data_IF_526643832207
#
_entry.id   IF_526643832207
#
_cell.length_a   1.000
_cell.length_b   1.000
_cell.length_c   1.000
_cell.angle_alpha   90.00
_cell.angle_beta   90.00
_cell.angle_gamma   90.00
#
_symmetry.space_group_name_H-M   'P 1'
#
loop_
_entity.id
_entity.type
_entity.pdbx_description
1 polymer ?
#
# COMPACT_ATOMS: atom_id res chain seq x y z
N UNK A 1 -34.33 -75.43 -39.86
CA UNK A 1 -34.61 -74.54 -38.68
C UNK A 1 -32.88 -74.80 -38.21
N UNK A 2 -32.30 -73.36 -38.60
CA UNK A 2 -30.93 -73.27 -38.12
C UNK A 2 -30.79 -72.43 -37.31
N UNK A 3 -30.23 -72.42 -36.16
CA UNK A 3 -30.18 -71.95 -34.82
C UNK A 3 -28.73 -71.22 -34.98
N UNK A 4 -28.53 -70.17 -35.32
CA UNK A 4 -27.55 -68.98 -34.92
C UNK A 4 -27.57 -68.57 -33.47
N UNK A 5 -25.50 -69.70 -33.25
CA UNK A 5 -25.01 -69.25 -32.02
C UNK A 5 -24.57 -67.63 -32.08
N UNK A 6 -24.70 -66.67 -31.56
CA UNK A 6 -23.77 -65.83 -31.24
C UNK A 6 -22.96 -66.13 -30.25
N UNK A 7 -20.99 -65.71 -30.58
CA UNK A 7 -20.53 -65.92 -29.33
C UNK A 7 -20.97 -64.37 -27.78
N UNK A 8 -20.97 -64.21 -26.99
CA UNK A 8 -20.86 -63.38 -25.79
C UNK A 8 -19.09 -62.62 -25.97
N UNK A 9 -19.01 -61.84 -26.76
CA UNK A 9 -17.79 -61.09 -26.27
C UNK A 9 -17.36 -59.99 -24.80
N UNK A 10 -16.85 -61.04 -23.94
CA UNK A 10 -16.68 -60.05 -22.72
C UNK A 10 -15.68 -59.07 -22.86
N UNK A 11 -15.95 -58.15 -22.39
CA UNK A 11 -15.35 -56.95 -22.34
C UNK A 11 -14.78 -56.37 -21.03
N UNK A 12 -13.40 -57.00 -20.55
CA UNK A 12 -13.16 -56.45 -19.35
C UNK A 12 -12.47 -55.31 -19.01
N UNK A 13 -13.49 -53.99 -18.45
CA UNK A 13 -12.37 -52.74 -18.45
C UNK A 13 -11.78 -52.99 -17.33
N UNK A 14 -10.30 -52.99 -17.85
CA UNK A 14 -9.12 -52.58 -16.70
C UNK A 14 -9.15 -51.04 -16.21
N UNK A 15 -9.62 -50.85 -15.35
CA UNK A 15 -9.72 -49.36 -14.62
C UNK A 15 -8.12 -49.29 -13.93
N UNK A 16 -7.80 -48.43 -14.42
CA UNK A 16 -6.27 -47.50 -14.37
C UNK A 16 -6.79 -46.61 -13.22
N UNK A 17 -6.85 -47.45 -11.77
CA UNK A 17 -6.69 -45.99 -10.71
C UNK A 17 -5.78 -45.20 -10.74
N UNK A 18 -6.38 -44.35 -11.52
CA UNK A 18 -5.68 -42.67 -11.12
C UNK A 18 -5.43 -42.05 -9.97
N UNK A 19 -4.49 -42.21 -8.88
CA UNK A 19 -3.54 -41.74 -7.87
C UNK A 19 -4.04 -40.38 -8.63
N UNK A 20 -4.50 -39.81 -8.42
CA UNK A 20 -4.64 -38.26 -8.08
C UNK A 20 -3.79 -38.30 -6.85
N UNK A 21 -2.84 -37.44 -7.40
CA UNK A 21 -1.61 -37.09 -6.23
C UNK A 21 -2.12 -35.51 -5.98
N UNK A 22 -2.96 -35.20 -4.83
CA UNK A 22 -3.37 -34.07 -4.38
C UNK A 22 -2.11 -33.35 -4.42
N UNK A 23 -1.91 -32.42 -4.93
CA UNK A 23 -0.89 -31.75 -4.87
C UNK A 23 -1.03 -30.98 -4.29
N UNK A 24 -0.71 -30.69 -2.59
CA UNK A 24 -0.20 -29.16 -1.77
C UNK A 24 -0.31 -28.34 -2.62
N UNK A 25 -1.49 -27.34 -2.45
CA UNK A 25 -1.56 -26.04 -2.70
C UNK A 25 -0.38 -25.91 -1.74
N UNK A 26 0.55 -25.78 -1.83
CA UNK A 26 1.67 -24.57 -1.08
C UNK A 26 1.30 -23.75 -1.03
N UNK A 27 0.35 -22.93 0.21
CA UNK A 27 0.06 -21.83 0.02
C UNK A 27 1.09 -20.90 -0.17
N UNK A 28 0.78 -20.19 -1.47
CA UNK A 28 2.07 -19.45 -1.90
C UNK A 28 1.90 -17.70 -0.99
N UNK A 29 3.21 -17.77 -0.21
CA UNK A 29 2.53 -16.17 0.75
C UNK A 29 3.08 -15.06 -0.40
N UNK A 30 1.62 -14.71 -0.84
CA UNK A 30 1.33 -13.81 -1.55
C UNK A 30 1.60 -12.02 -0.93
N UNK A 31 2.54 -12.20 -1.42
CA UNK A 31 2.52 -10.34 -1.62
C UNK A 31 2.13 -9.46 -1.90
N UNK A 32 1.32 -8.93 -1.51
CA UNK A 32 0.42 -7.64 -2.16
C UNK A 32 1.64 -6.46 -2.63
N UNK A 33 0.80 -5.93 -4.11
CA UNK A 33 1.53 -4.79 -4.65
C UNK A 33 0.74 -3.31 -3.40
N UNK A 34 1.83 -2.22 -3.25
CA UNK A 34 1.43 -1.73 -2.72
C UNK A 34 2.16 -0.76 -2.05
N UNK A 35 1.99 0.61 -1.14
CA UNK A 35 2.81 1.39 -0.50
C UNK A 35 2.95 0.43 0.98
N UNK A 36 3.95 0.19 0.95
CA UNK A 36 4.13 -0.15 2.73
C UNK A 36 5.03 0.85 4.01
N UNK A 37 4.26 0.80 4.92
CA UNK A 37 4.78 2.10 5.73
C UNK A 37 5.36 1.57 6.97
N UNK A 38 6.14 1.69 7.55
CA UNK A 38 7.23 1.37 8.67
C UNK A 38 6.18 1.47 9.92
N UNK A 39 5.92 0.07 10.67
CA UNK A 39 5.23 0.59 12.09
C UNK A 39 6.56 0.95 13.07
N UNK A 40 6.28 1.95 13.78
CA UNK A 40 7.74 2.43 14.55
C UNK A 40 6.51 2.89 16.27
N UNK A 41 6.79 2.28 17.21
CA UNK A 41 6.67 2.26 18.81
C UNK A 41 7.30 3.22 19.40
N UNK A 42 8.88 3.52 18.79
CA UNK A 42 9.87 3.49 20.03
C UNK A 42 10.69 4.59 19.15
N UNK A 43 11.00 5.14 18.10
CA UNK A 43 11.60 5.85 17.53
C UNK A 43 10.54 6.81 16.50
N UNK A 44 10.79 8.31 16.31
CA UNK A 44 10.27 9.08 15.96
C UNK A 44 11.12 9.37 14.37
N UNK A 45 10.84 8.13 13.43
CA UNK A 45 10.97 7.80 11.99
C UNK A 45 10.15 7.10 11.54
N UNK A 46 10.15 7.83 9.94
CA UNK A 46 8.89 7.09 9.34
C UNK A 46 9.77 6.35 8.38
N UNK A 47 8.72 5.41 7.61
CA UNK A 47 9.60 4.43 6.31
C UNK A 47 8.00 4.40 5.54
N UNK A 48 8.52 4.66 3.88
CA UNK A 48 8.51 4.22 3.08
C UNK A 48 8.79 2.66 2.36
N UNK A 49 7.96 1.72 1.39
CA UNK A 49 8.43 1.06 0.38
C UNK A 49 7.29 0.96 -0.42
N UNK A 50 7.40 1.09 -1.26
CA UNK A 50 6.71 0.86 -2.47
C UNK A 50 7.32 -0.67 -3.22
N UNK A 51 6.19 -1.33 -2.98
CA UNK A 51 6.65 -2.82 -3.97
C UNK A 51 5.58 -2.61 -5.18
N UNK A 52 5.87 -3.20 -6.47
CA UNK A 52 5.34 -3.53 -7.87
C UNK A 52 6.06 -5.34 -7.79
N UNK A 53 4.85 -5.66 -8.49
CA UNK A 53 5.02 -7.46 -9.08
C UNK A 53 5.29 -7.30 -9.93
N UNK A 54 6.34 -7.85 -10.56
CA UNK A 54 6.78 -7.63 -12.24
C UNK A 54 6.41 -9.45 -12.49
N UNK A 55 6.35 -10.13 -13.51
CA UNK A 55 6.08 -11.48 -14.45
C UNK A 55 7.12 -12.27 -13.76
N UNK A 56 7.22 -13.71 -13.39
CA UNK A 56 7.91 -14.41 -12.99
C UNK A 56 8.72 -14.44 -11.64
N UNK A 57 8.30 -13.59 -10.63
CA UNK A 57 8.46 -13.49 -9.18
C UNK A 57 9.22 -12.12 -9.09
N UNK A 58 9.70 -11.69 -9.59
CA UNK A 58 9.87 -9.91 -9.80
C UNK A 58 9.39 -9.43 -9.11
N UNK A 59 10.13 -8.37 -8.32
CA UNK A 59 9.35 -7.43 -7.80
C UNK A 59 10.44 -6.22 -7.93
N UNK A 60 9.51 -5.03 -8.33
CA UNK A 60 10.78 -3.52 -7.95
C UNK A 60 10.39 -2.79 -6.69
N UNK A 61 11.27 -2.06 -6.04
CA UNK A 61 11.11 -1.16 -4.87
C UNK A 61 11.58 -0.13 -5.19
N UNK A 62 11.51 0.89 -3.93
CA UNK A 62 11.59 1.94 -3.59
C UNK A 62 11.15 2.06 -2.27
N UNK A 63 12.37 2.45 -1.50
CA UNK A 63 12.48 2.24 -0.18
C UNK A 63 13.05 3.52 0.37
N UNK A 64 12.35 4.49 1.38
CA UNK A 64 12.71 5.74 1.80
C UNK A 64 12.79 6.09 3.28
N UNK A 65 13.51 6.19 4.18
CA UNK A 65 13.54 6.41 5.34
C UNK A 65 13.91 7.61 5.79
N UNK A 66 12.95 8.39 6.99
CA UNK A 66 13.61 9.87 7.49
C UNK A 66 13.47 9.10 8.98
N UNK A 67 15.13 10.02 9.33
CA UNK A 67 14.98 9.48 10.35
C UNK A 67 14.65 10.46 11.90
N UNK A 68 15.10 10.70 12.92
CA UNK A 68 13.91 10.95 14.11
C UNK A 68 15.10 12.79 14.06
N UNK A 69 14.08 13.43 15.03
CA UNK A 69 14.56 14.56 14.99
C UNK A 69 15.93 14.53 16.36
N UNK A 70 16.83 15.42 15.79
CA UNK A 70 16.82 16.75 15.23
C UNK A 70 17.46 16.94 13.82
N UNK A 71 17.77 15.67 13.35
CA UNK A 71 18.72 16.03 12.16
C UNK A 71 18.05 15.65 11.27
N UNK A 72 16.74 14.83 11.15
CA UNK A 72 16.10 14.22 9.96
C UNK A 72 16.59 14.08 8.61
N UNK A 73 17.79 13.23 9.39
CA UNK A 73 18.31 12.53 8.08
C UNK A 73 17.38 11.46 7.37
N UNK A 74 17.82 11.84 6.08
CA UNK A 74 16.89 10.89 4.70
C UNK A 74 17.42 9.52 4.46
N UNK A 75 16.90 8.53 4.00
CA UNK A 75 17.42 7.21 3.46
C UNK A 75 16.67 7.15 2.24
N UNK A 76 17.42 6.42 0.87
CA UNK A 76 16.41 6.09 -0.08
C UNK A 76 17.39 5.13 -0.33
N UNK A 77 16.93 3.83 -1.03
CA UNK A 77 17.08 2.45 -1.82
C UNK A 77 16.06 2.64 -2.77
N UNK A 78 16.68 2.39 -4.34
CA UNK A 78 15.58 1.76 -4.91
C UNK A 78 16.18 0.29 -6.20
N UNK A 79 15.48 -0.06 -6.31
CA UNK A 79 16.01 -1.43 -7.31
C UNK A 79 15.09 -2.87 -7.88
N UNK A 80 15.50 -4.12 -8.19
CA UNK A 80 14.57 -4.83 -8.77
C UNK A 80 15.49 -6.15 -7.92
N UNK A 81 14.24 -6.82 -7.54
CA UNK A 81 14.58 -8.21 -6.96
C UNK A 81 13.95 -9.14 -7.64
N UNK A 82 14.23 -10.38 -7.10
CA UNK A 82 13.45 -11.66 -6.87
C UNK A 82 12.70 -11.81 -5.74
N UNK A 83 11.46 -12.18 -5.42
CA UNK A 83 10.57 -12.85 -4.79
C UNK A 83 10.21 -14.25 -4.11
N UNK A 84 11.11 -14.75 -3.96
CA UNK A 84 11.17 -16.65 -3.96
C UNK A 84 10.89 -16.80 -2.10
N UNK A 85 9.86 -17.31 -2.25
CA UNK A 85 9.35 -18.16 -0.75
C UNK A 85 8.82 -17.07 0.37
N UNK A 86 8.20 -16.15 -0.17
CA UNK A 86 8.17 -14.96 0.61
C UNK A 86 9.00 -13.79 0.84
N UNK A 87 10.73 -14.10 0.30
CA UNK A 87 11.56 -13.65 0.76
C UNK A 87 12.08 -12.64 -0.75
N UNK A 88 12.78 -11.80 -0.45
CA UNK A 88 13.69 -10.75 -1.48
C UNK A 88 15.10 -10.19 -0.47
N UNK A 89 16.27 -9.91 -1.60
CA UNK A 89 17.26 -9.70 -0.77
C UNK A 89 17.14 -7.96 -1.93
N UNK A 90 16.73 -6.87 -0.74
CA UNK A 90 16.96 -5.73 -1.19
C UNK A 90 18.33 -5.27 -1.34
N UNK A 91 18.87 -3.96 -2.16
CA UNK A 91 20.23 -3.75 -1.53
C UNK A 91 21.11 -2.98 -3.15
N UNK A 92 21.36 -2.38 -2.65
CA UNK A 92 22.50 -1.49 -3.45
C UNK A 92 24.09 -1.65 -3.45
N UNK A 93 25.50 -1.96 -4.52
CA UNK A 93 26.57 -1.65 -4.02
C UNK A 93 27.50 0.17 -5.02
N UNK A 94 26.23 0.89 -4.55
CA UNK A 94 26.58 2.37 -5.60
C UNK A 94 27.45 2.74 -4.21
N UNK A 95 27.55 2.87 -3.09
CA UNK A 95 27.83 3.87 -2.19
C UNK A 95 29.38 3.10 -0.84
N UNK A 96 30.17 2.96 -1.74
CA UNK A 96 31.57 2.25 -0.86
C UNK A 96 31.06 1.19 -0.48
N UNK A 97 30.42 -0.21 -0.93
CA UNK A 97 30.07 -1.04 -0.14
C UNK A 97 29.12 -1.91 -0.97
N UNK A 98 29.01 -3.03 -0.68
CA UNK A 98 27.37 -4.10 -0.41
C UNK A 98 26.55 -3.81 0.51
N UNK A 99 25.31 -3.26 0.18
CA UNK A 99 24.12 -3.05 1.06
C UNK A 99 23.08 -3.83 0.64
N UNK A 100 23.26 -5.03 2.01
CA UNK A 100 21.78 -6.35 1.50
C UNK A 100 20.91 -6.40 2.84
N UNK A 101 19.67 -5.99 2.43
CA UNK A 101 18.00 -6.25 3.06
C UNK A 101 17.86 -7.26 2.98
N UNK A 102 17.17 -8.34 3.63
CA UNK A 102 16.49 -8.89 3.68
C UNK A 102 15.22 -8.94 4.12
N UNK A 103 13.95 -8.79 2.65
CA UNK A 103 12.24 -8.49 3.40
C UNK A 103 11.69 -9.99 3.22
N UNK A 104 11.02 -9.95 4.13
CA UNK A 104 10.20 -11.08 4.28
C UNK A 104 8.69 -10.66 4.66
N UNK A 105 8.04 -11.42 3.49
CA UNK A 105 6.80 -11.19 3.91
C UNK A 105 6.05 -12.27 5.08
N UNK A 106 5.18 -11.64 5.86
CA UNK A 106 4.72 -12.33 7.15
C UNK A 106 3.67 -12.64 6.82
N UNK A 107 2.78 -12.13 6.36
CA UNK A 107 1.41 -12.05 5.37
C UNK A 107 1.37 -11.45 4.02
N UNK A 108 0.41 -11.39 3.41
CA UNK A 108 -0.25 -10.34 2.08
C UNK A 108 0.15 -8.70 2.59
N UNK A 109 -0.07 -8.27 3.50
CA UNK A 109 -0.10 -6.99 4.27
C UNK A 109 0.74 -6.67 5.23
N UNK A 110 1.92 -7.18 5.54
CA UNK A 110 2.65 -7.68 6.38
C UNK A 110 4.13 -7.78 5.91
N UNK A 111 5.12 -6.95 6.03
CA UNK A 111 6.39 -7.57 5.71
C UNK A 111 7.29 -6.66 6.73
N UNK A 112 8.51 -7.53 6.80
CA UNK A 112 9.60 -7.21 7.57
C UNK A 112 10.83 -7.31 7.13
N UNK A 113 11.46 -6.19 7.13
CA UNK A 113 13.20 -5.63 7.07
C UNK A 113 13.62 -5.96 7.93
N UNK A 114 15.37 -6.44 7.14
CA UNK A 114 16.51 -6.45 8.15
C UNK A 114 17.48 -6.28 7.78
N UNK A 115 18.41 -5.34 8.17
CA UNK A 115 19.54 -5.37 7.23
C UNK A 115 20.63 -6.30 7.84
N UNK A 116 20.94 -6.99 6.64
CA UNK A 116 21.88 -7.90 6.76
C UNK A 116 23.73 -7.76 6.39
N UNK A 117 23.40 -6.93 5.68
CA UNK A 117 25.20 -6.61 5.17
C UNK A 117 25.25 -4.86 5.08
N UNK A 118 26.08 -4.27 5.22
CA UNK A 118 26.24 -3.17 5.16
C UNK A 118 25.89 -2.36 6.19
N UNK A 119 26.77 -1.22 6.39
CA UNK A 119 25.86 0.32 7.59
C UNK A 119 25.33 1.29 6.82
N UNK A 120 24.43 2.10 7.57
CA UNK A 120 23.80 3.21 6.93
C UNK A 120 24.51 4.05 5.81
N UNK A 121 25.42 4.08 6.29
CA UNK A 121 26.28 5.12 5.21
C UNK A 121 26.49 3.94 3.52
N UNK A 122 26.73 2.96 4.05
CA UNK A 122 27.04 1.98 2.43
C UNK A 122 25.28 1.99 1.87
N UNK A 123 24.70 1.67 2.71
CA UNK A 123 22.95 1.68 2.60
C UNK A 123 22.55 2.67 1.52
N UNK A 124 23.16 4.14 1.40
CA UNK A 124 22.94 5.25 1.34
C UNK A 124 21.49 5.91 2.48
N UNK A 125 21.78 5.26 3.39
CA UNK A 125 20.88 5.85 4.74
C UNK A 125 21.84 6.94 5.46
N UNK A 126 21.46 8.51 5.85
CA UNK A 126 22.37 8.73 6.29
C UNK A 126 22.28 8.86 7.61
N UNK A 127 23.44 9.06 8.67
CA UNK A 127 23.83 8.72 9.54
C UNK A 127 22.33 8.63 10.95
N UNK A 128 22.84 7.45 11.36
CA UNK A 128 22.43 6.40 12.37
C UNK A 128 20.24 5.81 11.23
N UNK A 129 20.13 5.90 10.17
CA UNK A 129 18.97 5.99 9.47
C UNK A 129 19.04 4.38 9.45
N UNK A 130 17.94 3.29 9.59
CA UNK A 130 18.10 2.26 9.55
C UNK A 130 16.64 1.95 9.03
N UNK A 131 16.64 1.02 8.05
CA UNK A 131 15.34 0.55 7.36
C UNK A 131 14.35 -0.69 8.16
N UNK A 132 15.00 -1.12 9.47
CA UNK A 132 14.98 -2.24 9.61
C UNK A 132 13.77 -1.89 10.72
N UNK A 133 12.37 -3.07 10.55
CA UNK A 133 11.41 -2.74 11.30
C UNK A 133 9.78 -3.28 10.12
N UNK A 134 9.08 -3.63 10.92
CA UNK A 134 7.91 -4.28 10.45
C UNK A 134 7.48 -3.12 9.54
N UNK A 135 6.87 -3.40 9.18
CA UNK A 135 6.06 -2.10 7.07
C UNK A 135 4.50 -2.97 6.95
N UNK A 136 3.42 -2.30 6.94
CA UNK A 136 1.98 -2.63 6.98
C UNK A 136 1.97 -1.96 5.77
N UNK A 137 1.13 -2.76 4.82
CA UNK A 137 0.34 -2.45 3.70
C UNK A 137 -0.46 -1.15 3.93
N UNK A 138 0.22 0.10 3.59
CA UNK A 138 -1.08 1.20 3.78
C UNK A 138 -2.30 1.05 3.18
N UNK A 139 -3.13 1.35 3.54
CA UNK A 139 -4.45 1.56 3.06
C UNK A 139 -4.48 2.41 2.08
N UNK A 140 -3.64 2.39 1.26
CA UNK A 140 -4.12 2.38 0.00
C UNK A 140 -5.13 1.66 -0.56
N UNK A 141 -6.11 2.44 -0.79
CA UNK A 141 -7.13 1.34 -1.37
C UNK A 141 -6.80 0.38 -2.83
N UNK A 142 -6.40 -0.62 -2.24
CA UNK A 142 -5.81 -1.90 -3.40
C UNK A 142 -7.59 -1.70 -3.83
N UNK A 143 -7.97 -1.75 -5.31
CA UNK A 143 -8.86 -1.57 -5.68
C UNK A 143 -10.24 -2.92 -5.27
N UNK A 144 -9.58 -3.78 -4.80
CA UNK A 144 -10.34 -4.73 -3.90
C UNK A 144 -11.22 -4.67 -2.74
N UNK A 145 -10.97 -3.47 -1.78
CA UNK A 145 -11.31 -3.40 -1.28
C UNK A 145 -12.86 -2.49 -2.02
N UNK A 146 -13.95 -3.10 -2.44
CA UNK A 146 -15.25 -2.51 -2.78
C UNK A 146 -15.73 -1.79 -2.56
N UNK A 147 -15.26 -0.69 -3.62
CA UNK A 147 -15.35 0.69 -3.10
C UNK A 147 -16.56 1.05 -3.01
N UNK A 148 -16.72 1.59 -1.20
CA UNK A 148 -18.02 2.35 -0.86
C UNK A 148 -18.37 3.26 -1.54
N UNK A 149 -19.29 3.30 -2.43
CA UNK A 149 -20.02 4.49 -3.56
C UNK A 149 -19.95 5.83 -2.25
N UNK A 150 -19.01 6.44 -2.39
CA UNK A 150 -19.19 7.98 -1.21
C UNK A 150 -19.92 8.67 -1.92
N UNK A 151 -20.86 8.82 -1.39
CA UNK A 151 -21.65 9.94 -1.56
C UNK A 151 -21.29 11.42 -1.72
N UNK A 152 -20.66 12.27 -2.49
CA UNK A 152 -19.78 13.74 -2.46
C UNK A 152 -20.61 14.43 -1.32
N UNK A 153 -21.79 14.55 -1.35
CA UNK A 153 -22.59 14.87 -0.03
C UNK A 153 -22.37 14.62 1.36
N UNK A 154 -21.69 13.51 1.43
CA UNK A 154 -20.81 12.91 3.36
C UNK A 154 -19.71 13.90 3.11
N UNK A 155 -19.21 14.33 2.10
CA UNK A 155 -17.70 15.36 2.22
C UNK A 155 -18.33 16.33 3.22
N UNK A 156 -19.32 17.02 3.05
CA UNK A 156 -19.19 18.29 3.48
C UNK A 156 -19.52 18.19 4.65
N UNK A 157 -18.94 19.44 5.55
CA UNK A 157 -18.87 19.57 7.15
C UNK A 157 -17.82 20.14 7.93
N UNK A 158 -17.82 20.07 8.98
CA UNK A 158 -16.57 20.24 9.89
C UNK A 158 -16.17 19.14 10.65
N UNK A 159 -15.09 19.07 10.29
CA UNK A 159 -14.23 17.46 10.78
C UNK A 159 -13.34 17.66 11.47
N UNK A 160 -12.88 16.73 12.97
CA UNK A 160 -11.76 17.10 13.62
C UNK A 160 -10.67 16.06 13.13
N UNK A 161 -9.43 16.20 13.28
CA UNK A 161 -8.49 15.18 13.34
C UNK A 161 -8.28 13.79 14.42
N UNK A 162 -8.80 12.70 14.49
CA UNK A 162 -8.74 11.75 15.56
C UNK A 162 -7.39 11.97 16.21
N UNK A 163 -6.36 11.85 15.43
CA UNK A 163 -4.77 11.52 15.74
C UNK A 163 -4.25 13.30 16.24
N UNK A 164 -5.12 14.61 15.71
CA UNK A 164 -4.34 15.46 16.36
C UNK A 164 -5.68 16.27 16.37
N UNK A 165 -6.17 16.49 17.30
CA UNK A 165 -7.42 17.45 17.90
C UNK A 165 -7.45 19.26 17.48
N UNK A 166 -6.53 19.61 17.46
CA UNK A 166 -5.76 20.70 17.06
C UNK A 166 -6.06 21.10 15.29
N UNK A 167 -6.31 20.21 14.31
CA UNK A 167 -6.35 20.18 13.21
C UNK A 167 -7.77 19.89 12.73
N UNK A 168 -8.13 21.39 11.75
CA UNK A 168 -9.96 20.81 12.22
C UNK A 168 -9.82 20.86 10.18
N UNK A 169 -11.01 20.61 9.58
CA UNK A 169 -10.83 20.29 8.07
C UNK A 169 -12.66 20.89 7.84
N UNK A 170 -12.72 21.87 7.09
CA UNK A 170 -14.33 22.30 6.90
C UNK A 170 -14.13 21.88 4.62
N UNK A 171 -15.15 21.24 5.01
CA UNK A 171 -15.19 21.10 3.35
C UNK A 171 -16.71 21.69 3.34
N UNK A 172 -17.41 22.63 2.73
CA UNK A 172 -18.14 23.34 1.83
C UNK A 172 -19.00 23.04 0.41
N UNK A 173 -19.57 23.61 -0.08
CA UNK A 173 -19.98 23.75 -1.18
C UNK A 173 -18.43 23.92 -2.75
N UNK A 174 -17.78 24.74 -1.97
CA UNK A 174 -16.61 25.19 -2.87
C UNK A 174 -14.92 25.00 -3.06
N UNK A 175 -15.10 24.75 -1.29
CA UNK A 175 -13.43 24.97 -0.89
C UNK A 175 -13.72 23.56 0.25
N UNK A 176 -11.98 23.01 0.14
CA UNK A 176 -11.78 22.54 1.53
C UNK A 176 -10.86 23.61 2.20
N UNK A 177 -11.02 23.48 3.55
CA UNK A 177 -9.97 24.58 4.42
C UNK A 177 -9.99 23.80 5.99
N UNK A 178 -8.41 24.36 5.77
CA UNK A 178 -7.96 23.97 7.04
C UNK A 178 -7.66 24.59 8.17
N UNK A 179 -7.79 23.98 9.02
CA UNK A 179 -7.24 24.66 10.40
C UNK A 179 -6.71 24.39 11.82
N UNK A 180 -5.44 24.86 12.22
CA UNK A 180 -5.08 24.36 13.19
C UNK A 180 -5.12 25.53 14.50
N UNK A 181 -5.56 25.38 15.54
CA UNK A 181 -5.97 25.11 16.43
C UNK A 181 -7.10 26.46 16.50
N UNK A 182 -7.80 26.68 15.38
CA UNK A 182 -9.28 27.59 15.24
C UNK A 182 -9.04 28.21 14.22
N UNK A 183 -7.60 28.58 13.65
CA UNK A 183 -7.03 29.51 13.07
C UNK A 183 -6.89 29.21 11.42
N UNK A 184 -7.52 29.88 10.39
CA UNK A 184 -7.89 28.92 9.14
C UNK A 184 -6.05 29.33 8.32
N UNK A 185 -5.39 28.34 8.25
CA UNK A 185 -4.33 27.76 7.79
C UNK A 185 -3.92 27.57 6.13
N UNK A 186 -5.14 27.19 5.80
CA UNK A 186 -5.25 26.68 4.01
C UNK A 186 -6.67 27.00 3.78
N UNK A 187 -7.03 27.27 3.03
CA UNK A 187 -8.13 27.23 1.83
C UNK A 187 -7.66 27.21 0.65
N UNK A 188 -8.58 26.01 0.11
CA UNK A 188 -8.31 25.86 -1.48
C UNK A 188 -9.35 25.21 -1.95
N UNK A 189 -9.51 25.27 -3.27
CA UNK A 189 -10.78 24.57 -4.31
C UNK A 189 -10.83 23.28 -4.23
N UNK A 190 -11.93 22.86 -4.56
CA UNK A 190 -11.84 21.41 -4.69
C UNK A 190 -12.77 20.42 -5.00
N UNK A 191 -12.87 19.26 -5.96
CA UNK A 191 -13.64 18.44 -6.89
C UNK A 191 -13.53 17.30 -6.32
N UNK A 192 -15.12 16.29 -6.37
CA UNK A 192 -14.81 14.99 -5.92
C UNK A 192 -14.41 14.23 -7.19
N UNK A 193 -14.31 13.51 -7.29
CA UNK A 193 -14.46 12.49 -8.80
C UNK A 193 -14.08 10.93 -8.04
N UNK A 194 -15.62 10.13 -8.69
CA UNK A 194 -15.76 8.51 -8.89
C UNK A 194 -14.30 7.86 -9.29
N UNK A 195 -13.59 8.37 -10.05
CA UNK A 195 -12.39 7.68 -10.73
C UNK A 195 -11.27 8.90 -10.57
N UNK A 196 -10.08 8.05 -9.93
CA UNK A 196 -8.91 9.89 -10.22
C UNK A 196 -8.76 10.23 -11.04
N UNK A 197 -8.70 11.36 -11.89
CA UNK A 197 -7.90 11.97 -12.95
C UNK A 197 -6.72 11.49 -13.37
N UNK A 198 -5.78 11.65 -14.06
CA UNK A 198 -4.70 11.21 -14.14
C UNK A 198 -3.61 12.46 -14.05
N UNK A 199 -4.10 13.50 -13.46
CA UNK A 199 -2.99 14.85 -12.97
C UNK A 199 -3.06 14.30 -11.54
N UNK A 200 -4.02 13.38 -11.29
CA UNK A 200 -3.60 12.70 -9.66
C UNK A 200 -2.30 11.58 -9.39
N UNK A 201 -1.64 11.41 -10.77
CA UNK A 201 -1.09 9.95 -10.56
C UNK A 201 -2.01 8.98 -11.73
N UNK A 202 -1.14 8.14 -12.28
CA UNK A 202 -1.57 6.83 -13.34
C UNK A 202 -2.21 5.51 -12.52
N UNK A 203 -2.69 5.81 -11.59
CA UNK A 203 -3.44 4.60 -10.37
C UNK A 203 -5.35 4.80 -10.84
N UNK A 204 -5.92 3.60 -10.97
CA UNK A 204 -6.82 3.27 -11.36
C UNK A 204 -7.65 3.43 -10.02
N UNK A 205 -8.24 4.48 -9.19
CA UNK A 205 -8.12 4.52 -7.73
C UNK A 205 -9.27 5.48 -8.07
N UNK A 206 -10.34 4.59 -7.32
CA UNK A 206 -12.23 5.42 -7.11
C UNK A 206 -11.79 6.09 -5.91
N UNK A 207 -12.78 7.40 -6.30
CA UNK A 207 -13.56 8.08 -4.82
C UNK A 207 -11.98 9.42 -4.66
N UNK A 208 -11.98 9.86 -5.52
CA UNK A 208 -10.54 10.98 -5.23
C UNK A 208 -11.27 12.15 -5.27
N UNK A 209 -10.16 13.04 -3.87
CA UNK A 209 -10.17 14.25 -3.85
C UNK A 209 -9.69 15.20 -4.24
N UNK A 210 -9.83 15.71 -5.59
CA UNK A 210 -8.53 16.93 -6.27
C UNK A 210 -8.70 18.43 -5.30
N UNK A 211 -7.62 18.50 -4.63
CA UNK A 211 -7.76 20.25 -4.42
C UNK A 211 -7.00 21.09 -5.14
N UNK A 212 -7.18 22.43 -4.86
CA UNK A 212 -6.11 23.43 -5.74
C UNK A 212 -6.34 24.70 -5.10
N UNK A 213 -5.03 25.39 -5.42
CA UNK A 213 -5.15 26.60 -5.27
C UNK A 213 -4.36 27.30 -6.47
N UNK A 214 -3.86 28.53 -6.55
CA UNK A 214 -3.23 29.45 -7.57
C UNK A 214 -1.62 28.55 -7.80
N UNK A 215 -1.19 28.19 -7.04
CA UNK A 215 0.23 27.67 -6.56
C UNK A 215 0.12 26.13 -7.15
N UNK A 216 -0.54 25.39 -5.92
CA UNK A 216 -0.72 24.10 -5.66
C UNK A 216 -1.66 23.08 -6.24
N UNK A 217 -2.00 21.81 -6.20
CA UNK A 217 -2.94 20.66 -6.62
C UNK A 217 -2.29 19.51 -5.75
N UNK A 218 -3.48 19.15 -4.65
CA UNK A 218 -3.03 17.90 -3.66
C UNK A 218 -4.11 17.20 -4.15
N UNK A 219 -4.05 15.65 -4.53
CA UNK A 219 -5.08 14.68 -4.88
C UNK A 219 -5.35 13.87 -3.63
N UNK A 220 -6.58 13.65 -3.44
CA UNK A 220 -6.46 12.09 -2.16
C UNK A 220 -7.45 11.09 -2.39
N UNK A 221 -7.49 10.27 -2.27
CA UNK A 221 -7.85 9.65 -2.47
C UNK A 221 -9.05 9.54 -0.73
N UNK A 222 -10.49 8.70 -1.05
CA UNK A 222 -11.07 8.93 0.17
C UNK A 222 -11.37 7.98 0.51
N UNK A 223 -10.96 7.14 1.64
CA UNK A 223 -10.82 5.95 2.07
C UNK A 223 -12.44 5.60 2.70
N UNK A 224 -12.88 6.52 3.39
CA UNK A 224 -14.03 6.42 4.23
C UNK A 224 -14.93 7.60 4.05
N UNK A 225 -16.36 7.98 4.14
CA UNK A 225 -16.70 9.28 3.71
C UNK A 225 -18.05 8.95 4.41
N UNK A 226 -18.67 8.90 5.63
CA UNK A 226 -19.88 8.31 6.39
C UNK A 226 -20.63 9.66 7.35
N UNK A 227 -21.49 9.56 7.94
CA UNK A 227 -22.29 10.55 8.95
C UNK A 227 -21.06 10.96 9.74
N UNK A 228 -20.48 10.07 10.10
CA UNK A 228 -19.38 9.89 11.32
C UNK A 228 -18.42 10.45 11.17
N UNK A 229 -17.57 9.99 10.21
CA UNK A 229 -16.07 9.65 9.73
C UNK A 229 -15.86 10.30 8.54
N UNK A 230 -14.42 10.45 8.02
CA UNK A 230 -13.99 10.86 6.60
C UNK A 230 -12.54 10.56 7.28
N UNK A 231 -12.27 9.07 6.57
CA UNK A 231 -10.47 9.31 6.05
C UNK A 231 -10.16 9.48 4.58
N UNK A 232 -9.11 10.49 4.71
CA UNK A 232 -8.43 10.85 3.19
C UNK A 232 -7.15 10.04 3.30
N UNK A 233 -6.50 9.84 2.42
CA UNK A 233 -5.06 9.38 1.86
C UNK A 233 -4.81 10.70 0.70
N UNK A 234 -3.44 11.32 0.89
CA UNK A 234 -2.90 12.10 -0.03
C UNK A 234 -1.93 11.03 -1.11
N UNK A 235 -2.20 11.06 -2.26
CA UNK A 235 -1.67 10.44 -3.39
C UNK A 235 -0.09 10.68 -3.84
N UNK A 236 0.52 10.17 -3.34
CA UNK A 236 2.29 10.45 -3.59
C UNK A 236 2.82 11.08 -2.29
N UNK A 237 1.62 11.13 -1.52
CA UNK A 237 2.45 11.27 -0.33
C UNK A 237 2.44 9.94 0.92
N UNK A 238 3.10 9.84 1.92
CA UNK A 238 3.26 9.16 2.68
C UNK A 238 3.00 7.53 3.14
N UNK A 239 1.87 7.39 2.07
CA UNK A 239 0.82 6.61 2.28
C UNK A 239 0.05 6.42 3.69
N UNK A 240 0.50 7.80 4.34
CA UNK A 240 -0.37 7.67 5.71
C UNK A 240 -2.26 8.35 5.39
N UNK A 241 -3.20 8.08 6.49
CA UNK A 241 -3.80 8.41 6.03
C UNK A 241 -4.49 9.42 7.13
N UNK A 242 -5.17 10.42 6.98
CA UNK A 242 -5.63 11.24 8.01
C UNK A 242 -7.42 10.10 8.46
N UNK A 243 -7.64 10.12 9.52
CA UNK A 243 -9.28 9.96 9.96
C UNK A 243 -9.10 11.19 10.58
N UNK A 244 -10.54 11.66 10.18
CA UNK A 244 -11.06 12.77 11.33
C UNK A 244 -12.85 12.28 11.73
N UNK A 245 -13.21 12.55 12.70
CA UNK A 245 -14.79 12.57 13.13
C UNK A 245 -15.26 13.68 12.88
N UNK A 246 -16.66 14.02 12.71
CA UNK A 246 -17.36 14.64 12.32
C UNK A 246 -17.93 15.61 13.46
N UNK A 247 -17.63 17.30 13.57
CA UNK A 247 -17.88 17.76 14.40
C UNK A 247 -19.75 18.39 14.66
N UNK A 248 -20.31 18.01 15.81
CA UNK A 248 -21.30 18.59 15.82
C UNK A 248 -21.92 19.95 15.55
#
# INVERSE_FOLDING_TARGET
MKILILPLAAFTLLSLGMLACKSGESSELSLAEGTYLLESEEQARTGELQISLLPGGKITYSLTIVGAAPAYNQGFLQGESTLKDGKAMLGTSEFGGPCKIELVALDSATLKLTTREGDPATCGFGNGVVPDGTYRLGNQATGDAAAETIDPAQLTGLWRSTDDPTYELAIDEANYKEYNRGEEVSAQHYKFFEKCPSGCGDMDLANCLQTWSDQDTFCFVVLQADLQFLELSLIGGTGQSIRFERMK
#
